data_IF_811222974162
#
_entry.id   IF_811222974162
#
_cell.length_a   1.000
_cell.length_b   1.000
_cell.length_c   1.000
_cell.angle_alpha   90.00
_cell.angle_beta   90.00
_cell.angle_gamma   90.00
#
_symmetry.space_group_name_H-M   'P 1'
#
loop_
_entity.id
_entity.type
_entity.pdbx_description
1 polymer ?
#
# COMPACT_ATOMS: atom_id res chain seq x y z
N UNK A 1 6.94 27.56 7.24
CA UNK A 1 6.43 27.03 8.48
C UNK A 1 5.34 27.09 9.00
N UNK A 2 4.19 26.66 7.99
CA UNK A 2 2.95 26.72 8.21
C UNK A 2 2.32 25.21 7.98
N UNK A 3 1.12 25.31 8.39
CA UNK A 3 0.00 23.88 8.07
C UNK A 3 0.40 23.60 6.11
N UNK A 4 0.15 24.47 5.88
CA UNK A 4 0.88 23.85 4.63
C UNK A 4 1.46 23.31 4.36
N UNK A 5 3.05 23.24 4.89
CA UNK A 5 3.86 22.08 4.43
C UNK A 5 3.74 20.74 5.21
N UNK A 6 2.41 20.84 6.50
CA UNK A 6 2.40 19.53 6.98
C UNK A 6 1.44 19.31 6.26
N UNK A 7 0.63 19.62 5.83
CA UNK A 7 -0.55 19.24 4.71
C UNK A 7 -0.01 18.42 3.48
N UNK A 8 0.82 19.10 2.60
CA UNK A 8 1.73 18.74 1.48
C UNK A 8 2.20 17.45 1.68
N UNK A 9 3.05 17.57 2.84
CA UNK A 9 4.29 16.23 2.55
C UNK A 9 3.49 15.43 3.27
N UNK A 10 2.40 15.08 4.07
CA UNK A 10 1.41 13.99 4.59
C UNK A 10 0.72 13.60 3.11
N UNK A 11 0.00 14.31 2.47
CA UNK A 11 -0.50 13.89 1.29
C UNK A 11 0.85 13.26 0.35
N UNK A 12 1.86 13.91 0.13
CA UNK A 12 2.69 13.59 -0.75
C UNK A 12 3.45 11.79 -0.47
N UNK A 13 3.73 12.26 0.96
CA UNK A 13 5.17 11.23 1.36
C UNK A 13 4.33 10.53 2.34
N UNK A 14 3.47 10.87 3.04
CA UNK A 14 2.71 9.96 4.40
C UNK A 14 2.11 9.21 3.85
N UNK A 15 0.87 9.74 2.92
CA UNK A 15 -0.33 8.81 2.09
C UNK A 15 0.10 8.01 1.38
N UNK A 16 1.34 8.48 0.09
CA UNK A 16 1.96 7.52 -0.55
C UNK A 16 2.80 5.83 -0.01
N UNK A 17 3.59 6.29 1.28
CA UNK A 17 4.55 5.37 2.12
C UNK A 17 3.23 4.19 2.33
N UNK A 18 2.22 5.15 3.41
CA UNK A 18 1.08 4.14 3.85
C UNK A 18 0.60 3.27 3.22
N UNK A 19 -0.20 3.69 1.85
CA UNK A 19 -0.45 2.66 0.83
C UNK A 19 0.28 1.91 -0.09
N UNK A 20 1.58 2.41 -0.09
CA UNK A 20 2.29 1.28 -0.92
C UNK A 20 3.07 -0.01 0.48
N UNK A 21 2.69 0.43 1.49
CA UNK A 21 3.16 -0.58 2.54
C UNK A 21 1.97 -1.59 2.63
N UNK A 22 0.57 -0.71 2.53
CA UNK A 22 -0.55 -1.51 2.50
C UNK A 22 -0.91 -2.79 1.24
N UNK A 23 -0.25 -1.91 0.07
CA UNK A 23 -0.36 -2.74 -1.15
C UNK A 23 0.34 -3.60 -1.27
N UNK A 24 1.48 -3.18 -0.67
CA UNK A 24 2.49 -4.60 -0.10
C UNK A 24 2.52 -5.81 0.59
N UNK A 25 1.75 -5.49 1.69
CA UNK A 25 0.91 -6.24 2.56
C UNK A 25 -0.06 -7.28 1.77
N UNK A 26 -0.83 -6.76 0.87
CA UNK A 26 -1.76 -7.39 0.63
C UNK A 26 -1.26 -8.31 -0.63
N UNK A 27 -0.31 -7.82 -0.91
CA UNK A 27 0.24 -8.43 -2.38
C UNK A 27 0.89 -9.35 -2.04
N UNK A 28 1.92 -9.53 -1.35
CA UNK A 28 2.83 -10.69 -0.69
C UNK A 28 2.22 -11.64 0.33
N UNK A 29 0.80 -11.66 1.22
CA UNK A 29 0.29 -12.05 2.16
C UNK A 29 0.17 -13.12 1.64
N UNK A 30 -0.18 -13.93 0.30
CA UNK A 30 -0.30 -15.71 0.53
C UNK A 30 1.01 -16.04 0.25
N UNK A 31 2.12 -15.41 -0.09
CA UNK A 31 3.78 -16.05 -0.30
C UNK A 31 4.26 -16.12 1.05
N UNK A 32 3.82 -15.24 1.79
CA UNK A 32 4.05 -15.29 3.86
C UNK A 32 3.02 -16.16 4.26
N UNK A 33 1.62 -16.36 4.39
CA UNK A 33 1.06 -17.42 5.15
C UNK A 33 0.04 -18.41 4.57
N UNK A 34 0.23 -18.30 3.43
CA UNK A 34 -0.31 -19.68 2.50
C UNK A 34 -2.26 -18.82 2.28
N UNK A 35 -2.08 -17.62 2.39
CA UNK A 35 -3.85 -17.54 2.26
C UNK A 35 -3.67 -15.71 1.69
N UNK A 36 -5.32 -15.65 1.54
CA UNK A 36 -5.31 -14.50 0.72
C UNK A 36 -6.28 -13.56 2.49
N UNK A 37 -6.11 -11.94 2.20
CA UNK A 37 -6.52 -11.23 2.90
C UNK A 37 -8.25 -11.39 2.77
N UNK A 38 -8.98 -10.90 3.88
CA UNK A 38 -10.65 -10.60 3.12
C UNK A 38 -10.27 -9.43 2.22
N UNK A 39 -10.97 -9.27 1.31
CA UNK A 39 -10.85 -8.53 -0.09
C UNK A 39 -12.15 -7.25 0.17
N UNK A 40 -13.19 -7.41 0.78
CA UNK A 40 -14.18 -6.52 1.59
C UNK A 40 -14.17 -5.94 2.15
N UNK A 41 -13.29 -6.29 3.44
CA UNK A 41 -12.55 -5.52 4.77
C UNK A 41 -11.24 -4.88 3.36
N UNK A 42 -10.74 -5.31 2.72
CA UNK A 42 -9.65 -4.44 2.37
C UNK A 42 -10.10 -3.24 1.58
N UNK A 43 -10.96 -3.87 0.64
CA UNK A 43 -11.72 -2.31 -0.16
C UNK A 43 -12.28 -1.05 0.95
N UNK A 44 -12.99 -1.57 2.18
CA UNK A 44 -13.53 -0.97 3.07
C UNK A 44 -12.64 0.20 3.63
N UNK A 45 -11.20 -0.52 4.46
CA UNK A 45 -10.33 -0.18 4.85
C UNK A 45 -9.55 0.97 3.79
N UNK A 46 -9.37 0.58 2.61
CA UNK A 46 -8.56 1.41 1.70
C UNK A 46 -9.85 2.82 1.37
N UNK A 47 -10.82 2.39 1.32
CA UNK A 47 -11.73 4.27 0.87
C UNK A 47 -11.49 4.47 2.15
N UNK A 48 -12.01 3.97 3.02
CA UNK A 48 -11.72 4.94 4.57
C UNK A 48 -10.88 6.23 4.51
N UNK A 49 -9.08 5.16 4.45
CA UNK A 49 -8.25 5.57 4.85
C UNK A 49 -7.74 6.91 3.25
N UNK A 50 -8.42 6.53 2.51
CA UNK A 50 -8.32 7.42 1.16
C UNK A 50 -8.85 8.87 1.60
N UNK A 51 -10.20 8.53 1.74
CA UNK A 51 -10.86 9.73 2.10
C UNK A 51 -10.84 10.24 2.63
N UNK A 52 -10.76 9.70 4.17
CA UNK A 52 -9.91 10.08 5.28
C UNK A 52 -8.84 11.19 5.34
N UNK A 53 -7.96 10.48 4.55
CA UNK A 53 -6.11 11.26 4.11
C UNK A 53 -6.78 12.77 3.50
N UNK A 54 -7.71 12.78 2.28
CA UNK A 54 -8.33 14.05 1.88
C UNK A 54 -8.95 14.87 2.99
N UNK A 55 -9.48 14.28 4.00
CA UNK A 55 -10.67 15.39 4.85
C UNK A 55 -9.52 16.13 5.81
N UNK A 56 -8.83 15.01 6.15
CA UNK A 56 -7.52 15.33 7.06
C UNK A 56 -7.09 16.73 6.30
N UNK A 57 -5.88 16.17 5.24
CA UNK A 57 -4.78 17.38 4.89
C UNK A 57 -4.98 18.25 3.90
N UNK A 58 -5.90 18.31 3.09
CA UNK A 58 -6.50 18.83 2.09
C UNK A 58 -6.92 20.25 3.38
N UNK A 59 -7.71 20.14 4.04
CA UNK A 59 -8.04 21.59 4.88
C UNK A 59 -7.08 21.95 5.70
N UNK A 60 -6.22 21.64 5.78
CA UNK A 60 -5.40 22.05 6.44
C UNK A 60 -3.65 22.79 5.53
N UNK A 61 -4.73 22.88 4.00
CA UNK A 61 -4.11 23.25 3.05
C UNK A 61 -4.30 25.51 3.73
N UNK A 62 -5.69 25.48 3.10
CA UNK A 62 -6.49 26.29 3.76
C UNK A 62 -5.99 27.20 5.42
N UNK A 63 -5.82 26.41 5.89
CA UNK A 63 -5.02 26.83 7.36
C UNK A 63 -3.76 27.38 6.98
N UNK A 64 -2.98 26.77 6.69
CA UNK A 64 -1.90 27.17 5.99
C UNK A 64 -1.58 28.38 5.27
N UNK A 65 -2.19 28.40 4.31
CA UNK A 65 -2.40 29.50 3.07
C UNK A 65 -2.66 30.66 4.20
N UNK A 66 -3.86 30.93 4.98
CA UNK A 66 -4.06 32.02 6.22
C UNK A 66 -3.23 32.18 7.29
N UNK A 67 -1.96 32.01 6.89
CA UNK A 67 -0.46 32.16 8.02
C UNK A 67 -0.67 30.70 9.09
N UNK A 68 -1.72 29.93 9.26
CA UNK A 68 -1.55 29.14 10.71
C UNK A 68 -0.40 28.61 10.72
N UNK A 69 0.02 28.85 11.93
CA UNK A 69 1.87 28.32 12.04
C UNK A 69 1.81 26.75 12.83
N UNK A 70 2.71 25.76 12.46
CA UNK A 70 2.83 24.84 12.75
C UNK A 70 3.86 24.66 14.31
N UNK A 71 3.51 23.49 15.08
CA UNK A 71 4.18 23.39 15.83
C UNK A 71 3.63 24.12 17.18
N UNK A 72 2.54 24.61 17.61
CA UNK A 72 1.96 25.49 18.50
C UNK A 72 0.99 24.98 19.39
N UNK A 73 1.18 25.66 20.88
CA UNK A 73 0.61 25.22 21.54
C UNK A 73 -0.96 24.86 21.82
N UNK A 74 -1.21 26.29 21.46
CA UNK A 74 -2.61 26.56 21.34
C UNK A 74 -2.45 27.59 20.50
N UNK A 75 -3.46 26.94 19.11
CA UNK A 75 -4.02 27.99 18.22
C UNK A 75 -4.92 29.27 18.10
N UNK A 76 -5.60 28.85 19.75
CA UNK A 76 -6.71 29.85 19.77
C UNK A 76 -6.67 31.30 20.72
N UNK A 77 -5.14 30.75 21.16
CA UNK A 77 -4.10 32.37 21.65
C UNK A 77 -3.99 33.20 21.13
N UNK A 78 -4.36 33.39 19.45
CA UNK A 78 -4.17 34.31 18.28
C UNK A 78 -6.21 34.52 17.81
N UNK A 79 -6.39 35.54 17.84
CA UNK A 79 -7.55 35.61 17.34
C UNK A 79 -7.91 35.13 16.19
N UNK A 80 -7.02 35.91 15.09
CA UNK A 80 -6.98 35.43 14.17
C UNK A 80 -7.27 33.95 13.11
N UNK A 81 -7.07 32.94 13.98
CA UNK A 81 -7.01 31.91 13.87
C UNK A 81 -8.40 31.05 14.72
N UNK A 82 -8.88 31.42 15.41
CA UNK A 82 -10.16 31.40 15.99
C UNK A 82 -11.31 31.02 14.93
N UNK A 83 -11.22 32.06 13.41
CA UNK A 83 -12.04 31.25 12.62
C UNK A 83 -12.35 29.67 12.42
N UNK A 84 -10.85 29.36 12.46
CA UNK A 84 -10.51 27.73 12.29
C UNK A 84 -10.66 26.43 13.15
N UNK A 85 -11.24 27.23 14.27
CA UNK A 85 -11.40 25.97 15.35
C UNK A 85 -12.65 24.85 14.66
N UNK A 86 -13.88 25.52 13.93
CA UNK A 86 -15.43 24.38 13.48
C UNK A 86 -14.22 23.66 12.58
N UNK A 87 -13.32 23.64 11.80
CA UNK A 87 -12.30 23.08 10.65
C UNK A 87 -11.31 22.26 11.69
N UNK A 88 -10.92 22.72 12.21
CA UNK A 88 -9.78 22.01 13.23
C UNK A 88 -10.72 20.80 14.33
N UNK A 89 -12.27 21.18 14.80
CA UNK A 89 -12.97 20.00 15.13
C UNK A 89 -13.02 19.37 14.00
N UNK A 90 -13.33 19.41 12.71
CA UNK A 90 -13.68 18.74 11.57
C UNK A 90 -12.69 17.54 11.10
N UNK A 91 -11.37 18.26 11.43
CA UNK A 91 -9.61 17.68 11.07
C UNK A 91 -9.94 16.46 11.64
N UNK A 92 -10.51 16.38 13.24
CA UNK A 92 -9.96 16.04 14.13
C UNK A 92 -11.26 14.41 14.40
N UNK A 93 -12.32 14.84 13.76
CA UNK A 93 -13.38 13.63 14.10
C UNK A 93 -12.72 12.70 12.89
N UNK A 94 -12.27 13.69 11.58
CA UNK A 94 -12.18 12.72 10.29
C UNK A 94 -10.58 11.94 11.00
N UNK A 95 -9.78 12.31 11.60
CA UNK A 95 -8.58 11.64 12.18
C UNK A 95 -9.00 10.03 13.36
N UNK A 96 -10.36 10.57 14.53
CA UNK A 96 -10.53 9.83 14.73
C UNK A 96 -11.23 8.57 13.86
N UNK A 97 -11.78 8.87 13.09
CA UNK A 97 -12.11 8.18 12.11
C UNK A 97 -11.42 7.11 11.05
N UNK A 98 -10.07 7.78 10.80
CA UNK A 98 -9.31 7.18 10.04
C UNK A 98 -8.46 6.18 10.91
N UNK A 99 -8.43 6.76 12.30
CA UNK A 99 -7.81 5.16 13.23
C UNK A 99 -8.35 4.26 13.30
N UNK A 100 -9.73 4.72 13.44
CA UNK A 100 -10.31 3.53 13.74
C UNK A 100 -10.71 2.44 12.41
N UNK A 101 -10.65 2.96 10.76
CA UNK A 101 -10.40 2.45 9.84
C UNK A 101 -8.79 1.61 9.81
N UNK A 102 -8.05 1.89 10.31
CA UNK A 102 -6.87 1.24 10.50
C UNK A 102 -6.76 -0.16 11.11
N UNK A 103 -7.93 -0.18 11.99
CA UNK A 103 -8.20 -1.37 13.22
C UNK A 103 -9.18 -2.48 12.25
N UNK A 104 -9.87 -2.39 10.97
CA UNK A 104 -10.53 -3.05 10.00
C UNK A 104 -8.77 -3.39 9.72
N UNK A 105 -7.79 -3.10 9.33
CA UNK A 105 -6.83 -3.77 8.46
C UNK A 105 -6.21 -4.85 9.48
N UNK A 106 -6.19 -4.68 10.50
CA UNK A 106 -5.39 -5.10 11.99
C UNK A 106 -6.28 -6.39 12.30
N UNK A 107 -7.37 -6.14 12.22
CA UNK A 107 -8.66 -7.22 12.92
C UNK A 107 -8.31 -8.14 11.32
N UNK A 108 -8.60 -7.71 9.76
CA UNK A 108 -8.26 -8.51 8.69
C UNK A 108 -7.02 -9.06 8.53
N UNK A 109 -5.65 -8.60 8.70
CA UNK A 109 -4.34 -9.04 8.97
C UNK A 109 -4.58 -10.42 9.65
N UNK A 110 -5.42 -10.55 11.12
CA UNK A 110 -4.63 -11.19 12.03
C UNK A 110 -5.68 -12.47 11.50
N UNK A 111 -7.39 -12.00 11.27
CA UNK A 111 -8.52 -12.92 11.29
C UNK A 111 -7.26 -13.75 9.76
N UNK A 112 -7.06 -12.81 9.12
CA UNK A 112 -6.88 -13.80 7.31
C UNK A 112 -5.30 -14.55 7.53
N UNK A 113 -4.64 -14.53 8.40
CA UNK A 113 -3.44 -15.68 8.96
C UNK A 113 -4.26 -16.85 9.34
N UNK A 114 -5.37 -17.06 10.25
CA UNK A 114 -6.18 -18.07 10.83
C UNK A 114 -7.21 -18.68 9.97
N UNK A 115 -7.87 -17.97 9.11
CA UNK A 115 -9.20 -18.03 8.57
C UNK A 115 -9.21 -17.58 6.99
N UNK A 116 -8.42 -16.65 6.99
CA UNK A 116 -8.65 -16.27 5.33
C UNK A 116 -8.72 -17.86 3.98
N UNK A 117 -9.13 -17.61 3.37
CA UNK A 117 -8.67 -18.55 1.66
C UNK A 117 -7.74 -19.16 1.49
N UNK A 118 -7.50 -20.06 1.83
CA UNK A 118 -6.08 -21.17 1.10
C UNK A 118 -5.47 -20.33 -0.12
N UNK A 119 -4.41 -19.91 -0.04
CA UNK A 119 -3.62 -20.31 -1.40
C UNK A 119 -3.49 -21.43 -1.82
N UNK A 120 -3.66 -22.06 -3.08
CA UNK A 120 -2.88 -23.71 -3.19
C UNK A 120 -1.90 -22.93 -4.27
N UNK A 121 -1.77 -21.71 -5.25
CA UNK A 121 -0.80 -21.55 -6.03
C UNK A 121 0.04 -20.90 -5.58
N UNK A 122 1.38 -21.38 -6.29
CA UNK A 122 2.59 -20.80 -5.80
C UNK A 122 2.73 -19.06 -6.61
N UNK A 123 2.07 -19.02 -7.47
CA UNK A 123 1.91 -17.74 -8.17
C UNK A 123 0.65 -17.34 -8.34
N UNK A 124 -0.02 -16.66 -7.25
CA UNK A 124 -1.37 -16.61 -7.61
C UNK A 124 -1.95 -14.84 -8.51
N UNK A 125 -0.85 -14.23 -8.83
CA UNK A 125 -1.13 -13.33 -9.84
C UNK A 125 -0.78 -13.63 -10.74
N UNK A 126 -0.13 -14.69 -11.44
CA UNK A 126 -0.04 -14.51 -12.60
C UNK A 126 1.55 -14.23 -13.16
N UNK A 127 2.37 -14.00 -11.76
CA UNK A 127 3.49 -12.60 -12.26
C UNK A 127 5.00 -13.07 -12.79
N UNK A 128 5.41 -12.64 -13.70
CA UNK A 128 7.11 -13.17 -14.17
C UNK A 128 7.94 -12.84 -13.31
N UNK A 129 8.12 -12.14 -12.14
CA UNK A 129 9.08 -12.05 -11.43
C UNK A 129 9.24 -13.12 -9.93
N UNK A 130 10.49 -12.85 -10.15
CA UNK A 130 11.18 -14.20 -9.62
C UNK A 130 11.11 -14.84 -8.22
N UNK A 131 10.32 -13.68 -7.33
CA UNK A 131 9.63 -14.03 -5.99
C UNK A 131 8.40 -14.93 -6.16
N UNK A 132 8.08 -14.98 -7.44
CA UNK A 132 6.68 -16.13 -7.59
C UNK A 132 7.29 -17.23 -7.99
N UNK A 133 7.83 -17.33 -8.17
CA UNK A 133 8.80 -18.85 -8.48
C UNK A 133 9.41 -19.68 -6.75
N UNK A 134 9.29 -18.94 -5.82
CA UNK A 134 9.44 -19.39 -4.60
C UNK A 134 8.50 -20.21 -4.03
N UNK A 135 8.56 -21.50 -3.23
CA UNK A 135 7.55 -21.80 -2.33
C UNK A 135 6.62 -20.90 -1.89
N UNK A 136 5.42 -21.25 -1.03
CA UNK A 136 4.38 -20.68 -0.37
C UNK A 136 4.93 -20.61 0.83
N UNK A 137 5.44 -19.78 1.63
CA UNK A 137 5.76 -19.79 3.18
C UNK A 137 7.74 -20.20 2.91
N UNK A 138 7.53 -19.62 1.95
CA UNK A 138 9.54 -19.71 1.96
C UNK A 138 10.50 -19.84 2.94
N UNK A 139 11.33 -20.98 3.30
CA UNK A 139 11.90 -21.08 4.27
C UNK A 139 13.01 -20.28 4.41
N UNK A 140 14.22 -20.49 4.95
CA UNK A 140 15.64 -19.73 4.99
C UNK A 140 16.19 -20.07 3.38
N UNK A 141 16.75 -19.31 2.93
CA UNK A 141 17.21 -19.42 1.32
C UNK A 141 16.30 -19.48 0.16
N UNK A 142 15.07 -19.11 0.44
CA UNK A 142 14.30 -18.60 -0.01
C UNK A 142 13.89 -20.16 -1.46
N UNK A 143 14.34 -21.05 -1.90
CA UNK A 143 14.92 -21.74 -2.89
C UNK A 143 14.77 -23.67 -1.98
N UNK A 144 14.23 -24.29 -1.90
CA UNK A 144 14.69 -25.34 -1.43
C UNK A 144 15.60 -25.94 -2.26
N UNK A 145 16.10 -25.93 -3.47
CA UNK A 145 16.62 -26.62 -4.35
C UNK A 145 17.37 -25.70 -4.53
N UNK A 146 17.79 -26.09 -6.61
CA UNK A 146 18.66 -25.34 -7.47
C UNK A 146 18.12 -23.40 -7.24
N UNK A 147 19.26 -23.24 -7.40
CA UNK A 147 18.71 -21.68 -7.57
C UNK A 147 18.60 -21.58 -9.45
N UNK A 148 17.23 -20.69 -9.16
CA UNK A 148 16.74 -20.99 -11.01
C UNK A 148 17.50 -19.69 -11.70
N UNK A 149 17.50 -20.04 -12.69
CA UNK A 149 18.06 -19.55 -13.77
C UNK A 149 17.72 -18.57 -14.11
N UNK A 150 18.15 -16.67 -14.35
CA UNK A 150 17.49 -16.08 -14.79
C UNK A 150 18.13 -15.52 -16.38
N UNK A 151 16.91 -15.68 -17.05
CA UNK A 151 17.35 -15.01 -18.40
C UNK A 151 16.50 -14.41 -19.36
N UNK A 152 15.49 -13.26 -18.41
CA UNK A 152 14.59 -12.32 -18.68
C UNK A 152 14.95 -11.26 -17.85
N UNK A 153 14.75 -10.12 -18.05
CA UNK A 153 14.41 -9.12 -16.80
C UNK A 153 12.68 -9.18 -16.54
N UNK A 154 12.25 -8.68 -15.25
CA UNK A 154 10.74 -8.92 -14.70
C UNK A 154 9.86 -8.11 -15.44
N UNK A 155 9.92 -7.77 -16.27
CA UNK A 155 9.12 -6.71 -17.04
C UNK A 155 8.77 -7.01 -18.59
N UNK A 156 9.31 -8.26 -18.76
CA UNK A 156 9.52 -8.67 -20.30
C UNK A 156 7.65 -8.78 -20.61
N UNK A 157 7.60 -7.71 -21.14
CA UNK A 157 5.94 -7.60 -22.18
C UNK A 157 5.34 -8.30 -23.35
N UNK A 158 6.03 -9.14 -23.58
CA UNK A 158 5.60 -10.18 -24.68
C UNK A 158 4.74 -11.43 -24.51
N UNK A 159 3.91 -10.98 -25.29
CA UNK A 159 2.91 -12.51 -25.72
C UNK A 159 3.73 -13.69 -25.74
N UNK A 160 3.40 -14.91 -24.64
CA UNK A 160 4.04 -16.08 -24.43
C UNK A 160 3.41 -16.75 -25.13
N UNK A 161 2.36 -17.01 -26.22
CA UNK A 161 1.59 -17.22 -27.10
C UNK A 161 0.89 -18.56 -25.98
N UNK A 162 0.82 -18.33 -24.96
CA UNK A 162 -0.83 -18.83 -24.54
C UNK A 162 -1.47 -18.07 -23.64
N UNK A 163 -1.23 -16.62 -24.11
CA UNK A 163 -2.45 -15.24 -23.69
C UNK A 163 -2.27 -14.99 -22.17
N UNK A 164 -0.49 -15.24 -21.74
CA UNK A 164 0.09 -14.30 -20.61
C UNK A 164 0.56 -13.21 -21.40
N UNK A 165 0.25 -11.60 -21.13
CA UNK A 165 1.22 -10.30 -21.71
C UNK A 165 2.71 -10.68 -21.02
N UNK A 166 3.05 -11.38 -20.71
CA UNK A 166 4.53 -11.25 -20.20
C UNK A 166 5.15 -12.94 -20.02
N UNK A 167 6.55 -12.66 -20.25
CA UNK A 167 7.28 -14.05 -20.10
C UNK A 167 7.85 -14.10 -18.96
N UNK A 168 8.11 -15.56 -18.09
CA UNK A 168 8.60 -15.67 -16.97
C UNK A 168 10.23 -15.16 -16.85
N UNK A 169 10.66 -14.66 -15.68
CA UNK A 169 12.49 -14.54 -15.94
C UNK A 169 12.92 -15.67 -16.03
N UNK A 170 12.25 -17.21 -16.08
CA UNK A 170 13.25 -18.40 -15.88
C UNK A 170 13.07 -18.74 -16.76
N UNK A 171 11.95 -18.24 -18.07
CA UNK A 171 12.09 -19.03 -19.62
C UNK A 171 13.14 -18.39 -20.21
N UNK A 172 14.08 -19.42 -20.97
CA UNK A 172 15.55 -19.21 -22.16
C UNK A 172 14.94 -18.22 -22.94
N UNK A 173 15.79 -17.43 -23.29
CA UNK A 173 15.44 -16.37 -24.61
C UNK A 173 15.40 -17.59 -25.67
N UNK A 174 14.51 -17.47 -26.99
CA UNK A 174 14.93 -17.67 -28.12
C UNK A 174 15.72 -17.63 -28.64
N UNK A 175 16.16 -18.33 -29.75
CA UNK A 175 16.81 -17.92 -31.09
C UNK A 175 16.94 -16.76 -31.48
N UNK A 176 18.20 -15.96 -31.68
CA UNK A 176 17.83 -14.74 -32.42
C UNK A 176 16.92 -13.76 -31.12
N UNK A 177 16.85 -13.71 -29.76
CA UNK A 177 16.11 -12.99 -28.65
C UNK A 177 16.70 -12.07 -28.59
N UNK A 178 16.59 -10.93 -27.56
CA UNK A 178 17.39 -10.10 -27.02
C UNK A 178 16.56 -9.59 -25.84
N UNK A 179 17.13 -10.25 -24.49
CA UNK A 179 16.93 -9.78 -23.38
C UNK A 179 17.03 -8.11 -23.33
N UNK A 180 15.95 -7.42 -23.21
CA UNK A 180 15.73 -5.94 -23.02
C UNK A 180 15.69 -5.75 -21.22
#
# INVERSE_FOLDING_TARGET
DTYFVVAHFHIVMGVSAFFGMFAGIYHWFPKMFGRFMNNTLGYIHFFLTFAGAYLIFWPMHYEGIAGMPRRYYDYSAWESFKQFESLNAFISIAAIIVFFAQLLFVVNFFVSIFRGRKCLVQNPWGSPSLEWTTPINPGHGNWPGEIPTVHRWPYDYKDDGHGNDFIPQTTPLREGEESH
#
